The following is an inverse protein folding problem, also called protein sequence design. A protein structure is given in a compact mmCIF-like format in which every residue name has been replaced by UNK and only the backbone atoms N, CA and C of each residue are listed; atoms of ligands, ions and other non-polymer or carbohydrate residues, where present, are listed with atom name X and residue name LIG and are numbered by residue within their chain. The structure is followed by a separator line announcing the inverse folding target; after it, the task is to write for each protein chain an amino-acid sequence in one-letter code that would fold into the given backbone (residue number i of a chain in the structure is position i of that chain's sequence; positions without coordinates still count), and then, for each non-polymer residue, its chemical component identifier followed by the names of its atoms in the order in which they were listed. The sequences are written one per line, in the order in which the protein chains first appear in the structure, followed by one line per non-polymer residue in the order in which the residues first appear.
data_IF_479566321570
#
_entry.id   IF_479566321570
#
_cell.length_a   1.000
_cell.length_b   1.000
_cell.length_c   1.000
_cell.angle_alpha   90.00
_cell.angle_beta   90.00
_cell.angle_gamma   90.00
#
_symmetry.space_group_name_H-M   'P 1'
#
loop_
_entity.id
_entity.type
_entity.pdbx_description
1 polymer ?
#
# COMPACT_ATOMS: atom_id res chain seq x y z
N UNK A 1 4.12 -7.63 0.31
CA UNK A 1 3.30 -9.28 0.34
C UNK A 1 4.43 -9.77 0.25
N UNK A 2 5.36 -10.84 -0.07
CA UNK A 2 6.51 -11.54 0.20
C UNK A 2 7.62 -10.51 1.36
N UNK A 3 7.80 -9.61 1.38
CA UNK A 3 9.11 -8.91 2.19
C UNK A 3 8.06 -9.00 3.69
N UNK A 4 6.86 -8.62 3.89
CA UNK A 4 6.16 -8.79 4.90
C UNK A 4 5.64 -10.31 5.71
N UNK A 5 5.93 -11.59 4.44
CA UNK A 5 5.58 -12.98 4.99
C UNK A 5 6.80 -13.23 5.58
N UNK A 6 8.10 -12.84 5.22
CA UNK A 6 9.32 -13.43 5.18
C UNK A 6 9.19 -12.94 6.95
N UNK A 7 9.25 -11.27 7.10
CA UNK A 7 9.24 -11.18 8.11
C UNK A 7 8.82 -11.61 9.06
N UNK A 8 7.02 -12.12 8.78
CA UNK A 8 7.09 -12.53 10.25
C UNK A 8 7.25 -13.92 10.46
N UNK A 9 7.36 -14.69 9.13
CA UNK A 9 8.26 -16.34 9.49
C UNK A 9 9.32 -16.17 10.25
N UNK A 10 10.22 -15.10 10.11
CA UNK A 10 11.40 -15.10 10.88
C UNK A 10 10.64 -14.29 12.25
N UNK A 11 9.74 -13.58 12.44
CA UNK A 11 9.61 -13.39 13.52
C UNK A 11 9.17 -14.49 15.01
N UNK A 12 8.49 -15.58 14.19
CA UNK A 12 7.83 -16.05 14.87
C UNK A 12 8.75 -17.22 15.03
N UNK A 13 10.00 -17.29 14.65
CA UNK A 13 10.83 -18.39 14.63
C UNK A 13 10.97 -19.71 13.34
N UNK A 14 10.42 -18.98 12.34
CA UNK A 14 10.26 -20.08 11.07
C UNK A 14 11.23 -19.69 10.01
N UNK A 15 12.36 -20.39 10.07
CA UNK A 15 13.56 -20.16 9.13
C UNK A 15 13.04 -20.75 7.66
N UNK A 16 12.34 -19.49 6.89
CA UNK A 16 11.81 -19.61 5.80
C UNK A 16 12.77 -19.99 4.62
N UNK A 17 14.19 -20.16 4.70
CA UNK A 17 15.04 -20.77 4.11
C UNK A 17 15.38 -22.17 4.31
N UNK A 18 15.17 -23.00 5.08
CA UNK A 18 14.99 -24.19 5.45
C UNK A 18 13.59 -24.92 5.63
N UNK A 19 12.87 -24.20 5.98
CA UNK A 19 11.18 -25.04 6.46
C UNK A 19 10.12 -24.80 5.61
N UNK A 20 10.33 -24.05 4.60
CA UNK A 20 8.96 -23.29 3.53
C UNK A 20 10.15 -23.60 1.70
N UNK A 21 9.65 -24.24 0.80
CA UNK A 21 9.76 -23.94 -0.20
C UNK A 21 9.27 -22.87 -0.98
N UNK A 22 9.84 -21.55 -1.59
CA UNK A 22 9.37 -20.68 -2.04
C UNK A 22 9.54 -20.46 -3.40
N UNK A 23 8.14 -20.62 -4.62
CA UNK A 23 8.21 -20.65 -5.58
C UNK A 23 7.81 -19.14 -6.44
N UNK A 24 8.76 -18.67 -7.18
CA UNK A 24 7.84 -17.45 -7.42
C UNK A 24 7.36 -17.82 -8.77
N UNK A 25 6.01 -17.29 -8.65
CA UNK A 25 5.37 -17.28 -9.94
C UNK A 25 4.85 -15.68 -10.50
N UNK A 26 4.62 -15.96 -12.06
CA UNK A 26 4.90 -14.64 -13.13
C UNK A 26 3.63 -13.43 -12.47
N UNK A 27 2.45 -14.20 -11.67
CA UNK A 27 1.00 -13.52 -11.83
C UNK A 27 0.58 -14.23 -10.46
N UNK A 28 -0.67 -13.64 -9.96
CA UNK A 28 -1.67 -14.27 -9.34
C UNK A 28 -2.05 -14.84 -9.69
N UNK A 29 -3.25 -14.89 -11.22
CA UNK A 29 -4.20 -16.16 -11.67
C UNK A 29 -3.25 -17.52 -11.86
N UNK A 30 -1.48 -17.46 -11.82
CA UNK A 30 -0.65 -18.45 -11.76
C UNK A 30 -0.74 -18.85 -10.11
N UNK A 31 -0.58 -17.99 -8.97
CA UNK A 31 -0.32 -18.49 -8.08
C UNK A 31 -2.08 -19.05 -7.61
N UNK A 32 -3.38 -18.86 -8.05
CA UNK A 32 -4.22 -18.99 -7.79
C UNK A 32 -4.44 -20.61 -8.34
N UNK A 33 -3.97 -21.01 -9.26
CA UNK A 33 -4.22 -21.93 -9.96
C UNK A 33 -2.52 -23.47 -9.57
N UNK A 34 -1.83 -22.64 -9.02
CA UNK A 34 -0.68 -23.66 -8.56
C UNK A 34 -1.76 -24.00 -6.60
N UNK A 35 -2.05 -23.36 -6.51
CA UNK A 35 -2.92 -23.64 -5.10
C UNK A 35 -3.88 -24.40 -5.43
N UNK A 36 -4.66 -24.71 -6.14
CA UNK A 36 -6.01 -25.30 -6.53
C UNK A 36 -5.22 -26.57 -7.39
N UNK A 37 -4.00 -26.98 -7.85
CA UNK A 37 -3.65 -28.28 -8.47
C UNK A 37 -2.69 -28.59 -7.18
N UNK A 38 -2.69 -28.32 -6.48
CA UNK A 38 -1.73 -29.14 -5.06
C UNK A 38 -0.52 -28.82 -5.48
N UNK A 39 0.23 -28.10 -6.41
CA UNK A 39 1.82 -27.78 -6.48
C UNK A 39 2.02 -26.55 -5.23
N UNK A 40 1.27 -25.75 -4.19
CA UNK A 40 1.63 -25.56 -3.55
C UNK A 40 0.92 -25.38 -2.21
N UNK A 41 1.01 -24.94 -1.11
CA UNK A 41 0.15 -25.19 0.27
C UNK A 41 -0.57 -23.96 0.31
N UNK A 42 0.17 -22.72 -0.11
CA UNK A 42 -0.53 -21.39 0.31
C UNK A 42 0.08 -20.18 -0.93
N UNK A 43 -0.31 -19.30 -1.16
CA UNK A 43 -0.16 -18.44 -1.89
C UNK A 43 0.14 -16.74 -1.43
N UNK A 44 0.78 -15.84 -1.64
CA UNK A 44 1.06 -14.59 -1.35
C UNK A 44 0.33 -13.68 -2.76
N UNK A 45 -0.58 -13.28 -3.01
CA UNK A 45 -1.70 -12.87 -3.98
C UNK A 45 -2.46 -10.91 -2.59
N UNK A 46 -3.01 -10.44 -4.23
CA UNK A 46 -3.18 -9.31 -3.76
C UNK A 46 -4.52 -8.99 -3.94
N UNK A 47 -4.96 -7.58 -4.01
CA UNK A 47 -6.36 -7.34 -4.35
C UNK A 47 -6.90 -7.08 -5.87
N UNK A 48 -7.24 -7.32 -6.64
CA UNK A 48 -9.06 -8.14 -6.60
C UNK A 48 -8.42 -9.80 -6.76
N UNK A 49 -7.16 -10.15 -6.55
CA UNK A 49 -6.93 -11.55 -7.06
C UNK A 49 -7.12 -12.26 -5.59
N UNK A 50 -7.64 -11.60 -4.79
CA UNK A 50 -7.97 -12.34 -3.40
C UNK A 50 -9.20 -12.53 -3.67
N UNK A 51 -10.62 -11.67 -4.05
CA UNK A 51 -11.54 -12.08 -4.08
C UNK A 51 -12.23 -12.82 -5.42
N UNK A 52 -10.95 -13.14 -6.15
CA UNK A 52 -10.95 -13.58 -7.18
C UNK A 52 -11.30 -15.41 -6.77
N UNK A 53 -9.77 -15.45 -5.76
CA UNK A 53 -9.94 -16.86 -5.22
C UNK A 53 -10.47 -17.10 -4.57
N UNK A 54 -11.12 -16.37 -3.82
CA UNK A 54 -12.36 -16.71 -2.94
C UNK A 54 -13.52 -16.88 -3.66
N UNK A 55 -14.10 -16.81 -4.91
CA UNK A 55 -15.08 -16.76 -5.41
C UNK A 55 -14.62 -18.24 -6.38
N UNK A 56 -13.12 -18.89 -6.46
CA UNK A 56 -13.22 -20.18 -6.69
C UNK A 56 -13.09 -20.99 -5.45
N UNK A 57 -13.50 -20.71 -4.34
CA UNK A 57 -13.47 -21.97 -3.76
C UNK A 57 -12.44 -22.02 -2.41
N UNK A 58 -11.13 -21.03 -2.94
CA UNK A 58 -9.96 -20.52 -1.32
C UNK A 58 -10.66 -19.47 -0.76
N UNK A 59 -9.59 -19.88 0.55
CA UNK A 59 -9.83 -19.09 1.70
C UNK A 59 -8.73 -18.33 1.50
N UNK A 60 -8.91 -17.18 2.26
CA UNK A 60 -7.43 -16.05 3.04
C UNK A 60 -7.52 -16.41 3.86
N UNK A 61 -6.10 -16.66 4.61
CA UNK A 61 -5.60 -17.57 6.01
C UNK A 61 -5.26 -16.41 6.37
N UNK A 62 -4.83 -15.47 6.24
CA UNK A 62 -4.26 -14.12 6.79
C UNK A 62 -3.85 -13.65 5.84
N UNK A 63 -3.68 -11.70 6.47
CA UNK A 63 -3.54 -10.77 5.88
C UNK A 63 -2.42 -9.99 6.43
N UNK A 64 -1.27 -9.22 5.12
CA UNK A 64 -0.19 -8.54 5.52
C UNK A 64 -0.33 -7.65 6.28
N UNK A 65 -1.51 -6.80 6.38
CA UNK A 65 -2.05 -5.88 8.16
C UNK A 65 -1.74 -6.67 9.00
N UNK A 66 -2.47 -7.68 9.43
CA UNK A 66 -2.59 -8.40 10.54
C UNK A 66 -1.28 -8.60 11.14
N UNK A 67 -0.18 -9.09 9.80
CA UNK A 67 1.36 -9.28 10.10
C UNK A 67 2.29 -7.97 10.58
N UNK A 68 1.75 -7.12 9.73
CA UNK A 68 3.23 -6.31 9.42
C UNK A 68 1.89 -5.34 9.54
N UNK A 69 0.94 -4.50 10.87
CA UNK A 69 0.42 -3.42 10.98
C UNK A 69 1.10 -2.07 10.53
N UNK A 70 0.65 -1.18 9.50
CA UNK A 70 0.93 0.01 9.10
C UNK A 70 2.09 -0.08 7.91
N UNK A 71 2.43 -1.33 7.70
CA UNK A 71 2.93 -1.55 6.72
C UNK A 71 2.65 -0.82 4.96
N UNK A 72 3.32 0.15 4.75
CA UNK A 72 3.31 0.56 3.21
C UNK A 72 3.08 -0.29 2.55
N UNK A 73 2.43 0.19 1.16
CA UNK A 73 1.69 -0.57 -0.02
C UNK A 73 2.87 0.25 -1.24
N UNK A 74 1.67 0.89 -2.05
CA UNK A 74 2.29 1.34 -3.13
C UNK A 74 2.62 2.89 -2.47
N UNK A 75 3.71 3.63 -3.25
CA UNK A 75 4.13 4.76 -2.63
C UNK A 75 4.31 5.43 -3.84
N UNK A 76 4.34 7.00 -4.12
CA UNK A 76 4.49 7.54 -5.15
C UNK A 76 5.93 7.72 -5.14
N UNK A 77 7.21 7.84 -6.00
CA UNK A 77 8.44 7.88 -6.31
C UNK A 77 9.09 8.79 -7.33
N UNK A 78 9.84 10.14 -7.41
CA UNK A 78 10.90 10.78 -8.53
C UNK A 78 11.90 10.50 -8.11
N UNK A 79 12.38 11.16 -9.35
CA UNK A 79 13.97 11.19 -9.37
C UNK A 79 14.38 12.71 -8.67
N UNK A 80 15.69 12.06 -7.80
CA UNK A 80 15.57 13.59 -6.84
C UNK A 80 15.90 15.07 -7.86
N UNK A 81 16.38 14.65 -9.16
CA UNK A 81 16.87 15.59 -10.15
C UNK A 81 15.50 16.60 -10.44
N UNK A 82 14.33 16.15 -10.45
CA UNK A 82 12.71 16.37 -10.98
C UNK A 82 12.43 16.94 -9.69
N UNK A 83 12.97 17.24 -8.42
CA UNK A 83 12.15 18.46 -7.41
C UNK A 83 12.71 19.10 -7.35
N UNK A 84 13.20 20.10 -8.35
CA UNK A 84 13.81 21.38 -8.95
C UNK A 84 12.09 22.46 -9.17
N UNK A 85 11.21 21.38 -9.52
CA UNK A 85 10.10 21.87 -9.44
C UNK A 85 9.26 21.48 -8.43
N UNK A 86 9.05 21.92 -7.34
CA UNK A 86 8.25 21.74 -5.93
C UNK A 86 7.41 22.48 -6.04
N UNK A 87 6.75 23.24 -7.19
CA UNK A 87 5.11 23.66 -7.05
C UNK A 87 4.77 22.35 -7.78
N UNK A 88 5.21 22.19 -9.22
CA UNK A 88 4.38 21.11 -9.91
C UNK A 88 4.18 19.87 -8.62
N UNK A 89 5.19 19.24 -7.84
CA UNK A 89 4.94 18.19 -7.37
C UNK A 89 3.92 18.59 -6.39
N UNK A 90 3.86 19.79 -5.75
CA UNK A 90 3.00 20.02 -4.64
C UNK A 90 1.20 19.79 -5.13
N UNK A 91 1.31 20.90 -6.37
CA UNK A 91 0.21 20.57 -7.19
C UNK A 91 -0.44 18.83 -7.42
N UNK A 92 0.76 18.39 -7.74
CA UNK A 92 0.57 16.73 -8.32
C UNK A 92 -0.35 16.40 -7.33
N UNK A 93 0.48 16.27 -5.82
CA UNK A 93 0.15 15.58 -4.08
C UNK A 93 -1.33 16.92 -3.87
N UNK A 94 -1.49 17.61 -4.21
CA UNK A 94 -3.14 18.47 -3.96
C UNK A 94 -3.87 17.69 -4.32
N UNK A 95 -3.56 17.36 -5.77
CA UNK A 95 -4.61 16.56 -6.41
C UNK A 95 -5.25 15.24 -5.85
N UNK A 96 -4.07 14.33 -5.74
CA UNK A 96 -4.21 13.33 -5.20
C UNK A 96 -5.31 13.22 -3.84
N UNK A 97 -4.62 14.41 -2.86
CA UNK A 97 -5.11 14.25 -2.02
C UNK A 97 -7.06 14.78 -1.46
N UNK A 98 -7.10 15.23 -2.78
CA UNK A 98 -8.33 15.69 -3.40
C UNK A 98 -8.85 14.45 -4.01
N UNK A 99 -8.10 13.66 -4.79
CA UNK A 99 -9.16 12.36 -4.99
C UNK A 99 -9.18 11.63 -4.16
N UNK A 100 -8.47 11.30 -2.92
CA UNK A 100 -8.42 11.02 -1.90
C UNK A 100 -9.92 11.38 -0.76
N UNK A 101 -9.88 12.44 -1.27
CA UNK A 101 -11.30 12.71 -0.21
C UNK A 101 -12.83 12.79 -1.25
N UNK A 102 -12.83 12.99 -2.44
CA UNK A 102 -13.72 12.30 -3.55
C UNK A 102 -13.76 11.17 -3.51
N UNK A 103 -12.91 10.15 -3.58
CA UNK A 103 -13.11 8.78 -3.12
C UNK A 103 -14.13 8.58 -2.04
N UNK A 104 -13.23 8.71 -0.97
CA UNK A 104 -14.45 8.42 0.57
C UNK A 104 -16.00 8.88 0.10
N UNK A 105 -16.26 10.21 -0.35
CA UNK A 105 -17.82 11.15 -0.37
C UNK A 105 -18.15 10.47 -1.78
N UNK A 106 -17.82 10.34 -2.73
CA UNK A 106 -18.12 9.77 -4.14
C UNK A 106 -17.86 8.44 -4.51
N UNK A 107 -18.50 7.21 -3.15
CA UNK A 107 -18.37 6.23 -3.97
C UNK A 107 -18.54 5.60 -5.44
N UNK A 108 -19.91 5.58 -6.02
CA UNK A 108 -19.94 5.14 -7.33
C UNK A 108 -19.68 5.97 -7.94
N UNK A 109 -19.41 7.30 -8.55
CA UNK A 109 -18.15 8.05 -9.47
C UNK A 109 -17.28 7.33 -9.35
N UNK A 110 -16.69 7.47 -8.30
CA UNK A 110 -14.81 6.81 -7.83
C UNK A 110 -15.31 5.09 -8.80
N UNK A 111 -15.83 4.67 -8.71
CA UNK A 111 -16.03 3.02 -9.37
C UNK A 111 -16.25 3.23 -11.09
N UNK A 112 -17.12 4.39 -11.08
CA UNK A 112 -17.38 4.31 -12.25
C UNK A 112 -15.86 4.69 -13.31
N UNK A 113 -15.08 5.57 -12.61
CA UNK A 113 -14.10 6.31 -13.40
C UNK A 113 -12.79 5.36 -13.23
N UNK A 114 -13.11 4.43 -11.97
CA UNK A 114 -12.02 3.17 -12.09
C UNK A 114 -12.20 2.37 -13.44
N UNK A 115 -13.60 2.10 -13.49
CA UNK A 115 -14.21 1.05 -14.36
C UNK A 115 -13.74 1.32 -15.88
N UNK A 116 -13.37 2.74 -16.08
CA UNK A 116 -12.74 3.52 -17.85
C UNK A 116 -11.66 2.58 -17.85
N UNK A 117 -10.85 2.49 -16.85
CA UNK A 117 -9.22 1.78 -17.08
C UNK A 117 -9.46 0.28 -16.66
N UNK A 118 -9.68 -0.07 -15.79
CA UNK A 118 -9.58 -1.25 -14.99
C UNK A 118 -10.79 -2.35 -15.34
N UNK A 119 -10.64 -2.90 -16.81
CA UNK A 119 -12.02 -3.97 -17.31
C UNK A 119 -12.08 -5.35 -16.36
N UNK A 120 -12.63 -4.83 -15.25
CA UNK A 120 -13.47 -5.66 -14.02
C UNK A 120 -15.05 -5.28 -14.14
N UNK A 121 -15.65 -6.34 -13.35
CA UNK A 121 -17.51 -5.91 -13.14
C UNK A 121 -17.15 -4.80 -11.74
N UNK A 122 -18.11 -3.80 -11.99
CA UNK A 122 -17.89 -2.73 -10.82
C UNK A 122 -18.00 -2.76 -9.40
N UNK A 123 -19.01 -4.51 -8.98
CA UNK A 123 -19.06 -4.62 -7.78
C UNK A 123 -17.90 -5.53 -7.42
N UNK A 124 -16.99 -6.29 -8.10
CA UNK A 124 -15.60 -6.50 -8.08
C UNK A 124 -14.86 -4.97 -7.62
N UNK A 125 -14.85 -4.07 -8.70
CA UNK A 125 -14.20 -3.26 -8.07
C UNK A 125 -14.39 -2.55 -7.06
N UNK A 126 -15.69 -2.11 -6.84
CA UNK A 126 -16.13 -1.38 -5.20
C UNK A 126 -15.78 -2.30 -4.06
N UNK A 127 -15.88 -3.73 -4.21
CA UNK A 127 -15.40 -4.64 -3.17
C UNK A 127 -13.83 -4.56 -2.60
N UNK A 128 -13.05 -4.79 -4.12
CA UNK A 128 -11.61 -4.12 -3.95
C UNK A 128 -11.42 -3.23 -3.50
N UNK A 129 -11.55 -1.92 -3.82
CA UNK A 129 -10.86 -0.55 -3.53
C UNK A 129 -11.35 -0.06 -2.49
N UNK A 130 -12.68 -0.54 -1.83
CA UNK A 130 -13.03 0.00 -0.46
C UNK A 130 -12.75 -1.27 0.96
N UNK A 131 -11.96 -2.78 0.40
CA UNK A 131 -11.71 -3.36 1.39
C UNK A 131 -10.85 -2.50 2.75
N UNK A 132 -11.22 -3.13 3.91
CA UNK A 132 -10.89 -2.58 4.80
C UNK A 132 -9.73 -3.47 5.20
N UNK A 133 -9.16 -4.11 4.29
CA UNK A 133 -7.73 -4.72 4.71
C UNK A 133 -7.02 -3.28 3.46
N UNK A 134 -7.31 -2.67 3.19
CA UNK A 134 -6.56 -1.93 1.81
C UNK A 134 -6.09 -0.47 2.48
N UNK A 135 -4.90 0.36 2.33
CA UNK A 135 -4.87 1.33 2.76
C UNK A 135 -4.46 2.14 1.70
N UNK A 136 -5.31 3.27 1.10
CA UNK A 136 -4.96 3.59 -0.59
C UNK A 136 -4.61 5.28 0.01
N UNK A 137 -4.05 5.58 1.41
CA UNK A 137 -4.15 7.37 1.67
C UNK A 137 -2.32 7.21 0.36
N UNK A 138 -2.01 8.40 0.14
CA UNK A 138 -1.18 9.44 -0.48
C UNK A 138 -0.35 9.55 1.05
N UNK A 139 -0.15 9.65 2.14
CA UNK A 139 0.68 9.55 3.08
C UNK A 139 1.89 9.05 2.89
N UNK A 140 3.11 9.70 3.48
CA UNK A 140 4.24 9.04 3.20
C UNK A 140 4.30 7.44 3.94
N UNK A 141 3.73 8.24 5.05
CA UNK A 141 4.14 7.13 6.71
C UNK A 141 5.59 6.49 6.73
N UNK A 142 6.68 7.71 7.04
CA UNK A 142 7.64 7.95 7.67
C UNK A 142 8.03 6.14 8.28
N UNK A 143 7.24 6.20 9.20
CA UNK A 143 7.45 5.32 10.05
C UNK A 143 7.32 3.63 9.68
N UNK A 144 6.01 3.70 8.74
CA UNK A 144 5.65 2.43 8.52
C UNK A 144 6.95 1.97 6.99
N UNK A 145 7.19 2.94 6.53
CA UNK A 145 8.09 2.61 5.43
C UNK A 145 9.70 2.70 6.23
N UNK A 146 10.10 3.17 7.43
CA UNK A 146 11.09 3.10 8.26
C UNK A 146 11.02 1.54 8.55
N UNK A 147 10.35 1.05 9.23
CA UNK A 147 9.75 -0.67 10.21
C UNK A 147 9.86 -1.42 8.64
N UNK A 148 9.08 -1.10 7.67
CA UNK A 148 9.32 -1.50 6.28
C UNK A 148 10.59 -2.43 5.77
N UNK A 149 11.69 -0.66 5.54
CA UNK A 149 12.96 -0.95 5.58
C UNK A 149 13.88 -1.99 6.20
N UNK A 150 13.64 -1.90 7.61
CA UNK A 150 14.33 -2.89 8.39
C UNK A 150 13.96 -4.42 8.11
N UNK A 151 12.93 -4.46 7.95
CA UNK A 151 12.53 -6.15 7.58
C UNK A 151 12.75 -6.00 6.41
N UNK A 152 12.85 -5.61 5.24
CA UNK A 152 14.01 -5.73 4.01
C UNK A 152 15.22 -6.23 4.23
N UNK A 153 15.72 -4.96 4.74
CA UNK A 153 17.03 -5.24 5.14
C UNK A 153 17.67 -7.13 6.08
N UNK A 154 16.62 -7.28 6.98
CA UNK A 154 17.09 -7.92 7.97
C UNK A 154 16.73 -9.75 7.42
N UNK A 155 15.84 -9.64 6.21
CA UNK A 155 15.11 -10.84 5.75
C UNK A 155 16.14 -10.71 4.07
N UNK A 156 17.38 -10.25 4.06
CA UNK A 156 18.16 -10.20 2.62
C UNK A 156 17.20 -9.55 1.56
N UNK A 157 16.77 -8.73 1.40
CA UNK A 157 15.95 -8.06 0.07
C UNK A 157 16.54 -6.92 -0.24
N UNK A 158 17.40 -6.60 0.57
CA UNK A 158 18.10 -5.19 0.61
C UNK A 158 19.51 -5.38 1.51
N UNK A 159 20.80 -5.28 0.78
CA UNK A 159 21.78 -5.02 0.53
C UNK A 159 22.37 -3.65 0.79
N UNK A 160 22.04 -2.96 1.96
CA UNK A 160 22.05 -1.72 2.13
C UNK A 160 22.39 -1.10 3.64
N UNK A 161 23.04 -0.64 3.73
CA UNK A 161 23.17 0.45 5.29
C UNK A 161 22.72 1.90 4.84
N UNK A 162 21.89 2.63 3.88
CA UNK A 162 21.28 3.61 4.05
C UNK A 162 20.00 3.69 4.88
N UNK A 163 19.97 5.39 5.19
CA UNK A 163 19.09 5.60 5.99
C UNK A 163 17.87 5.88 5.15
N UNK A 164 16.65 5.16 4.88
CA UNK A 164 15.56 5.15 4.11
C UNK A 164 15.23 6.32 4.33
N UNK A 165 14.88 7.10 5.56
CA UNK A 165 14.30 8.42 6.03
C UNK A 165 14.71 9.27 5.38
N UNK A 166 16.17 9.28 4.50
CA UNK A 166 17.11 10.52 3.86
C UNK A 166 16.31 10.51 2.11
N UNK A 167 15.33 9.22 2.01
CA UNK A 167 14.83 9.57 0.73
C UNK A 167 13.36 9.70 0.80
N UNK A 168 12.68 10.20 2.09
CA UNK A 168 11.18 10.64 2.24
C UNK A 168 11.21 11.96 1.94
N UNK A 169 10.67 12.41 1.56
CA UNK A 169 9.95 14.05 1.17
C UNK A 169 8.98 14.16 2.02
N UNK A 170 8.51 14.53 3.04
CA UNK A 170 7.43 15.00 3.68
C UNK A 170 6.96 16.19 3.42
N UNK A 171 7.77 17.45 3.21
CA UNK A 171 7.66 18.81 3.13
C UNK A 171 6.67 19.07 2.01
N UNK A 172 6.90 18.08 0.74
CA UNK A 172 5.81 18.67 -0.63
C UNK A 172 4.35 17.69 -0.08
N UNK A 173 4.78 16.99 0.65
CA UNK A 173 3.16 16.39 1.29
C UNK A 173 2.47 17.58 2.13
N UNK A 174 3.10 17.79 3.73
CA UNK A 174 3.04 18.81 4.31
C UNK A 174 2.43 19.97 3.69
N UNK A 175 3.14 20.87 2.73
CA UNK A 175 2.88 22.41 2.10
C UNK A 175 1.60 22.12 1.42
N UNK A 176 1.02 20.80 0.67
CA UNK A 176 -0.03 20.24 -0.13
C UNK A 176 -1.08 20.35 1.29
N UNK A 177 -0.99 19.57 2.13
CA UNK A 177 -1.96 19.25 3.32
C UNK A 177 -2.29 20.47 3.49
N UNK A 178 -1.11 21.41 4.10
CA UNK A 178 -1.70 22.76 4.81
C UNK A 178 -2.45 23.63 3.94
N UNK A 179 -1.98 23.75 2.85
CA UNK A 179 -2.64 24.68 1.10
C UNK A 179 -4.22 24.39 1.23
N UNK A 180 -3.99 22.87 1.25
CA UNK A 180 -5.97 22.67 1.31
C UNK A 180 -6.55 22.74 2.09
N UNK A 181 -6.21 22.77 3.52
CA UNK A 181 -6.83 23.16 5.04
C UNK A 181 -6.81 24.29 5.18
N UNK A 182 -5.95 25.22 5.01
CA UNK A 182 -6.07 26.79 4.42
C UNK A 182 -7.14 27.61 3.65
N UNK A 183 -7.74 26.45 2.51
CA UNK A 183 -8.60 27.41 1.21
C UNK A 183 -10.08 26.32 1.72
N UNK A 184 -9.91 25.48 3.12
CA UNK A 184 -11.14 25.00 3.52
C UNK A 184 -11.25 24.89 4.71
N UNK A 185 -11.19 26.15 5.89
CA UNK A 185 -10.71 25.64 7.19
C UNK A 185 -11.66 24.47 7.87
N UNK A 186 -12.95 24.87 7.52
CA UNK A 186 -14.28 24.26 8.30
C UNK A 186 -13.68 22.85 7.77
N UNK A 187 -13.54 21.82 6.86
CA UNK A 187 -13.32 21.09 6.19
C UNK A 187 -12.89 20.03 7.20
N UNK A 188 -13.65 18.95 7.73
CA UNK A 188 -12.77 18.15 8.95
C UNK A 188 -12.29 17.05 8.58
N UNK A 189 -11.99 16.30 7.17
CA UNK A 189 -11.38 15.68 6.24
C UNK A 189 -10.02 15.89 6.61
N UNK A 190 -9.52 17.30 6.64
CA UNK A 190 -7.99 18.24 6.43
C UNK A 190 -7.55 17.94 7.53
N UNK A 191 -8.62 18.16 8.28
CA UNK A 191 -7.62 18.24 10.04
C UNK A 191 -7.58 17.20 10.33
N UNK A 192 -8.19 16.23 10.10
CA UNK A 192 -8.14 14.56 10.26
C UNK A 192 -6.65 13.84 9.59
N UNK A 193 -6.40 14.42 8.57
CA UNK A 193 -5.42 13.59 7.54
C UNK A 193 -4.40 14.66 8.43
N UNK A 194 -4.20 15.82 9.01
CA UNK A 194 -2.96 16.22 9.33
C UNK A 194 -2.77 15.52 10.77
N UNK A 195 -3.80 14.90 11.44
CA UNK A 195 -3.49 14.49 12.53
C UNK A 195 -2.60 12.89 12.38
N UNK A 196 -3.39 12.54 11.55
CA UNK A 196 -2.86 10.92 10.97
C UNK A 196 -1.33 11.04 10.50
N UNK A 197 -0.94 12.44 9.41
CA UNK A 197 0.18 12.84 9.52
C UNK A 197 1.21 13.36 10.42
N UNK A 198 0.95 13.54 11.25
CA UNK A 198 1.93 14.03 12.46
C UNK A 198 2.06 12.54 13.30
N UNK A 199 1.04 11.03 13.36
CA UNK A 199 1.17 10.37 13.61
C UNK A 199 2.18 9.41 12.71
N UNK A 200 2.05 9.53 11.88
CA UNK A 200 2.70 8.49 10.97
C UNK A 200 4.10 9.14 10.22
N UNK A 201 4.43 10.38 10.45
CA UNK A 201 5.32 11.04 9.85
C UNK A 201 6.76 11.56 11.01
N UNK A 202 6.47 10.81 12.30
CA UNK A 202 7.58 10.88 12.92
C UNK A 202 8.28 9.59 13.61
N UNK A 203 9.89 10.02 13.25
CA UNK A 203 10.58 8.83 13.61
C UNK A 203 10.85 9.01 15.19
#
# INVERSE_FOLDING_TARGET
GDAVLRGALDANGIDWKKDITLFELKNPPAVIEAIKSNQVDAGVIWGPYDITAENQGLKVVIRTKDLAPGHPCCRVTVQKKSLNDSEKWTALIRALLRAEKFSKENKNKTIEHISKYVKLDKSILEKAFYSPNLDQSSDPNVKGVNDFWKTMVANGFVESDLKIHNFINVDLYSSALDSLSKANPKEEYWQKLINEFKERNRL
#
